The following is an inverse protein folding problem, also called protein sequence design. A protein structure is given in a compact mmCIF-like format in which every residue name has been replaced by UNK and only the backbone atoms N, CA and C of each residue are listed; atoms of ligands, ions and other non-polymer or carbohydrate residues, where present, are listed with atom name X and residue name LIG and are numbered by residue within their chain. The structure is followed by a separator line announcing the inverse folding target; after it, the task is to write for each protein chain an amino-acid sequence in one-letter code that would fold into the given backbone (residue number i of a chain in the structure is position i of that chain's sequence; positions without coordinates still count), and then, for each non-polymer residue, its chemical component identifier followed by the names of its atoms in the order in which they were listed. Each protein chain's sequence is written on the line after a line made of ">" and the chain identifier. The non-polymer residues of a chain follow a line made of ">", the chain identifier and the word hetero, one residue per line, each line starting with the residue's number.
data_IF_815193234957
#
_entry.id   IF_815193234957
#
_cell.length_a   1.000
_cell.length_b   1.000
_cell.length_c   1.000
_cell.angle_alpha   90.00
_cell.angle_beta   90.00
_cell.angle_gamma   90.00
#
_symmetry.space_group_name_H-M   'P 1'
#
loop_
_entity.id
_entity.type
_entity.pdbx_description
1 polymer ?
#
# COMPACT_ATOMS: atom_id res chain seq x y z
N UNK A 1 7.76 0.77 -18.05
CA UNK A 1 7.89 0.20 -16.28
C UNK A 1 8.62 -0.36 -15.84
N UNK A 2 9.36 -0.57 -14.65
CA UNK A 2 10.19 -1.25 -14.14
C UNK A 2 11.38 -0.73 -13.51
N UNK A 3 11.38 0.80 -13.17
CA UNK A 3 12.03 1.49 -12.78
C UNK A 3 11.88 1.21 -11.07
N UNK A 4 13.03 1.79 -10.32
CA UNK A 4 12.75 2.13 -8.92
C UNK A 4 12.56 3.46 -8.50
N UNK A 5 11.75 3.70 -7.64
CA UNK A 5 11.43 4.88 -7.04
C UNK A 5 12.15 5.16 -5.48
N UNK A 6 12.22 5.62 -4.97
CA UNK A 6 12.39 6.04 -3.64
C UNK A 6 11.97 7.22 -2.79
N UNK A 7 10.79 7.11 -2.15
CA UNK A 7 10.52 8.36 -1.88
C UNK A 7 10.78 8.73 0.20
N UNK A 8 11.17 9.54 0.36
CA UNK A 8 11.78 9.63 1.92
C UNK A 8 11.66 11.45 2.49
N UNK A 9 11.81 11.55 3.32
CA UNK A 9 11.48 12.83 3.61
C UNK A 9 12.92 13.45 3.99
N UNK A 10 13.28 14.59 3.68
CA UNK A 10 14.59 15.11 4.00
C UNK A 10 15.21 14.88 5.74
N UNK A 11 16.74 14.69 5.70
CA UNK A 11 17.36 13.99 6.85
C UNK A 11 16.78 14.96 8.06
N UNK A 12 16.68 16.71 8.07
CA UNK A 12 16.51 17.49 9.08
C UNK A 12 14.69 17.58 9.42
N UNK A 13 13.70 16.42 8.59
CA UNK A 13 12.37 16.79 9.08
C UNK A 13 11.97 16.48 9.85
N UNK A 14 11.61 17.32 11.22
CA UNK A 14 11.57 17.16 12.40
C UNK A 14 10.07 16.27 12.89
N UNK A 15 9.49 16.26 12.01
CA UNK A 15 8.67 14.87 11.78
C UNK A 15 8.47 13.45 11.64
N UNK A 16 8.02 12.51 12.76
CA UNK A 16 8.06 11.12 11.85
C UNK A 16 7.55 10.77 10.86
N UNK A 17 8.24 9.98 9.61
CA UNK A 17 7.45 10.08 8.58
C UNK A 17 6.39 8.90 8.60
N UNK A 18 6.09 7.48 9.35
CA UNK A 18 5.70 6.89 9.78
C UNK A 18 4.45 7.41 10.20
N UNK A 19 3.87 8.83 10.64
CA UNK A 19 2.95 9.29 11.02
C UNK A 19 2.39 10.25 9.80
N UNK A 20 2.85 10.68 8.93
CA UNK A 20 2.53 11.70 8.14
C UNK A 20 2.39 11.33 6.71
N UNK A 21 1.44 11.47 6.01
CA UNK A 21 1.00 11.30 4.43
C UNK A 21 2.62 12.03 3.27
N UNK A 22 2.96 11.28 2.48
CA UNK A 22 4.39 11.26 1.77
C UNK A 22 3.84 11.32 0.47
N UNK A 23 3.00 10.74 0.03
CA UNK A 23 2.78 10.40 -1.25
C UNK A 23 1.42 10.40 -1.55
N UNK A 24 0.83 11.07 -2.58
CA UNK A 24 -0.97 11.56 -2.79
C UNK A 24 -1.53 9.92 -3.11
N UNK A 25 -3.09 10.58 -3.49
CA UNK A 25 -3.52 9.32 -4.04
C UNK A 25 -3.49 8.89 -5.55
N UNK A 26 -3.86 7.43 -5.28
CA UNK A 26 -4.08 6.78 -6.83
C UNK A 26 -2.52 6.35 -7.02
N UNK A 27 -1.36 6.54 -6.30
CA UNK A 27 -0.34 6.26 -6.63
C UNK A 27 0.07 4.69 -7.18
N UNK A 28 0.69 4.31 -8.10
CA UNK A 28 1.37 3.46 -8.52
C UNK A 28 0.20 2.61 -9.02
N UNK A 29 -0.81 3.73 -10.15
CA UNK A 29 -2.04 3.48 -11.02
C UNK A 29 -1.49 2.01 -11.90
N UNK A 30 -2.02 0.90 -12.48
CA UNK A 30 -1.80 0.15 -13.43
C UNK A 30 -0.24 0.13 -13.20
N UNK A 31 0.45 -0.10 -12.42
CA UNK A 31 2.10 -0.40 -12.86
C UNK A 31 2.28 -1.87 -12.86
N UNK A 32 2.57 -1.93 -13.91
CA UNK A 32 3.13 -3.49 -14.43
C UNK A 32 4.37 -4.07 -13.92
N UNK A 33 4.80 -3.02 -13.96
CA UNK A 33 6.32 -3.71 -13.55
C UNK A 33 7.23 -2.73 -12.20
N UNK A 34 8.35 -2.72 -11.60
CA UNK A 34 9.27 -2.01 -11.30
C UNK A 34 9.35 -1.92 -9.61
N UNK A 35 10.06 -1.52 -8.88
CA UNK A 35 10.10 -1.08 -7.41
C UNK A 35 9.66 0.29 -6.60
N UNK A 36 8.89 0.66 -5.49
CA UNK A 36 8.92 1.56 -4.76
C UNK A 36 8.88 1.31 -3.42
N UNK A 37 9.67 2.70 -2.66
CA UNK A 37 10.00 2.31 -1.20
C UNK A 37 9.34 3.82 -0.63
N UNK A 38 8.40 4.10 -0.02
CA UNK A 38 8.15 5.01 0.69
C UNK A 38 8.39 4.96 2.19
N UNK A 39 8.79 6.16 2.56
CA UNK A 39 8.95 5.86 4.18
C UNK A 39 8.10 7.48 4.32
N UNK A 40 7.45 6.49 5.25
CA UNK A 40 5.88 7.81 5.29
C UNK A 40 4.53 6.87 4.65
N UNK A 41 3.29 7.81 5.12
CA UNK A 41 1.97 7.39 4.65
C UNK A 41 1.60 7.47 3.07
N UNK A 42 1.14 6.76 2.61
CA UNK A 42 0.24 6.99 0.93
C UNK A 42 -0.83 7.28 1.19
N UNK A 43 -1.78 8.53 0.75
CA UNK A 43 -3.04 8.93 0.52
C UNK A 43 -3.81 7.31 0.33
N UNK A 44 -5.15 8.38 -0.19
CA UNK A 44 -5.89 6.96 -0.55
C UNK A 44 -5.73 6.03 -2.03
N UNK A 45 -6.44 4.93 -1.94
CA UNK A 45 -6.33 4.37 -3.62
C UNK A 45 -4.89 3.99 -4.05
N UNK A 46 -4.14 3.97 -2.87
CA UNK A 46 -2.71 2.93 -3.37
C UNK A 46 -2.72 1.90 -3.94
N UNK A 47 -1.68 1.47 -4.49
CA UNK A 47 -1.52 0.58 -5.91
C UNK A 47 -2.50 0.03 -6.03
N UNK A 48 -3.52 0.66 -6.42
CA UNK A 48 -4.67 0.74 -7.28
C UNK A 48 -4.53 -0.24 -8.63
N UNK A 49 -4.84 -1.33 -8.90
CA UNK A 49 -4.98 -2.09 -10.60
C UNK A 49 -3.16 -2.03 -10.94
N UNK A 50 -2.56 -1.84 -9.55
CA UNK A 50 -1.37 -3.04 -9.52
C UNK A 50 -1.15 -4.07 -10.08
N UNK A 51 -0.47 -4.21 -11.57
CA UNK A 51 0.23 -5.60 -11.93
C UNK A 51 0.84 -6.46 -11.84
N UNK A 52 2.11 -5.92 -10.98
CA UNK A 52 3.21 -6.40 -11.29
C UNK A 52 4.41 -5.42 -10.56
N UNK A 53 3.91 -4.08 -9.72
CA UNK A 53 4.93 -3.69 -9.40
C UNK A 53 5.15 -4.47 -7.40
N UNK A 54 6.99 -3.83 -7.11
CA UNK A 54 7.05 -4.37 -5.78
C UNK A 54 6.95 -3.14 -5.14
N UNK A 55 5.92 -3.05 -3.96
CA UNK A 55 5.77 -1.67 -3.18
C UNK A 55 6.13 -1.28 -1.65
N UNK A 56 6.53 -0.58 -0.91
CA UNK A 56 6.93 -0.56 0.30
C UNK A 56 6.68 0.89 1.03
N UNK A 57 5.41 0.79 1.67
CA UNK A 57 4.67 1.61 2.30
C UNK A 57 4.53 2.08 3.77
N UNK A 58 4.57 3.22 4.91
CA UNK A 58 4.57 3.01 6.03
C UNK A 58 2.56 2.95 6.61
N UNK A 59 2.45 3.40 5.52
CA UNK A 59 0.88 3.42 6.01
C UNK A 59 0.11 3.63 4.47
N UNK A 60 -1.38 3.14 5.04
CA UNK A 60 -2.28 3.75 3.37
C UNK A 60 -3.68 4.08 3.72
N UNK A 61 -4.60 4.65 2.97
CA UNK A 61 -5.40 5.33 3.17
C UNK A 61 -6.25 4.53 2.78
N UNK A 62 -7.98 4.71 2.69
CA UNK A 62 -8.87 3.98 2.10
C UNK A 62 -8.82 3.16 0.70
N UNK A 63 -9.35 2.30 0.43
CA UNK A 63 -9.12 1.34 -0.73
C UNK A 63 -7.89 1.18 -1.34
N UNK A 64 -6.76 0.79 -0.45
CA UNK A 64 -5.78 0.38 -0.63
C UNK A 64 -5.41 -0.76 -1.50
N UNK A 65 -4.75 -1.47 -2.29
CA UNK A 65 -5.08 -2.18 -3.43
C UNK A 65 -6.41 -2.79 -4.40
N UNK A 66 -7.01 -1.52 -4.25
CA UNK A 66 -8.03 -1.66 -4.70
C UNK A 66 -7.94 -2.58 -6.41
N UNK A 67 -8.78 -3.80 -6.86
CA UNK A 67 -8.81 -4.02 -8.36
C UNK A 67 -7.24 -4.68 -8.56
N UNK A 68 -6.17 -4.93 -7.77
CA UNK A 68 -4.66 -5.15 -7.95
C UNK A 68 -4.97 -6.74 -8.64
N UNK A 69 -3.87 -7.09 -9.65
CA UNK A 69 -4.33 -8.65 -10.34
C UNK A 69 -3.05 -8.78 -10.26
N UNK A 70 -1.52 -8.12 -9.75
CA UNK A 70 -0.05 -8.50 -9.35
C UNK A 70 0.66 -7.93 -8.58
N UNK A 71 1.97 -8.55 -8.54
CA UNK A 71 2.87 -8.02 -7.49
C UNK A 71 3.03 -7.90 -6.39
N UNK A 72 3.44 -7.03 -5.36
CA UNK A 72 3.77 -7.55 -4.36
C UNK A 72 3.48 -6.12 -3.57
N UNK A 73 2.58 -6.06 -2.35
CA UNK A 73 3.02 -4.57 -1.74
C UNK A 73 3.16 -5.36 -0.25
N UNK A 74 4.04 -4.23 0.91
CA UNK A 74 3.52 -4.36 1.89
C UNK A 74 3.97 -2.39 2.38
N UNK A 75 2.64 -3.36 3.62
CA UNK A 75 2.39 -2.16 4.53
C UNK A 75 2.73 -2.30 5.79
N UNK A 76 3.69 -1.30 6.29
CA UNK A 76 4.48 -1.74 7.30
C UNK A 76 3.65 -0.58 8.91
N UNK A 77 2.12 -0.11 8.51
CA UNK A 77 1.46 0.69 9.24
C UNK A 77 -0.03 0.10 9.03
N UNK A 78 -0.44 1.53 9.82
CA UNK A 78 -2.27 1.42 9.58
C UNK A 78 -2.63 1.88 7.62
N UNK A 79 -3.57 0.66 7.76
CA UNK A 79 -4.48 0.88 6.38
C UNK A 79 -6.07 2.05 6.86
N UNK A 80 -6.01 2.22 5.71
CA UNK A 80 -8.19 2.60 5.87
C UNK A 80 -9.12 1.11 5.23
N UNK A 81 -10.14 1.70 5.09
CA UNK A 81 -11.26 0.89 5.04
C UNK A 81 -11.43 0.38 3.72
N UNK A 82 -11.82 -0.76 3.68
CA UNK A 82 -12.06 -1.78 1.93
C UNK A 82 -11.45 -1.74 1.74
N UNK A 83 -10.17 -1.93 2.13
CA UNK A 83 -8.71 -3.31 1.69
C UNK A 83 -9.04 -3.82 1.03
N UNK A 84 -8.14 -4.13 -0.14
CA UNK A 84 -8.03 -5.58 -1.28
C UNK A 84 -9.57 -5.05 -2.04
N UNK A 85 -10.58 -4.67 -2.23
CA UNK A 85 -11.34 -4.68 -2.76
C UNK A 85 -11.34 -4.55 -4.09
N UNK A 86 -11.60 -5.97 -5.05
CA UNK A 86 -11.91 -6.77 -6.13
C UNK A 86 -10.40 -6.99 -6.25
N UNK A 87 -9.87 -7.16 -5.49
CA UNK A 87 -8.15 -7.67 -5.79
C UNK A 87 -8.27 -8.88 -6.15
N UNK A 88 -7.77 -9.11 -7.24
CA UNK A 88 -7.68 -10.87 -8.01
C UNK A 88 -6.70 -11.35 -8.40
N UNK A 89 -5.23 -10.69 -7.74
CA UNK A 89 -4.01 -11.19 -7.98
C UNK A 89 -2.85 -10.26 -7.20
N UNK A 90 -1.97 -11.37 -7.19
CA UNK A 90 -0.83 -10.88 -6.40
C UNK A 90 -0.94 -11.21 -4.78
N UNK A 91 0.20 -10.07 -3.90
CA UNK A 91 0.30 -10.35 -2.86
C UNK A 91 0.36 -9.03 -1.92
N UNK A 92 -0.62 -8.99 -0.83
CA UNK A 92 -0.34 -7.79 0.16
C UNK A 92 0.31 -8.44 1.72
N UNK A 93 0.94 -7.96 2.15
CA UNK A 93 1.61 -7.94 3.80
C UNK A 93 1.48 -6.74 4.55
N UNK A 94 0.37 -6.84 5.55
CA UNK A 94 0.18 -5.52 6.29
C UNK A 94 0.75 -5.55 7.59
N UNK A 95 1.60 -5.29 8.33
CA UNK A 95 1.80 -5.05 9.76
C UNK A 95 0.80 -4.14 10.49
N UNK A 96 -0.04 -5.70 11.43
CA UNK A 96 -1.05 -4.81 12.38
C UNK A 96 -0.88 -5.29 13.58
N UNK A 97 0.05 -4.43 14.24
CA UNK A 97 0.64 -3.80 15.56
C UNK A 97 -0.80 -3.98 16.66
N UNK A 98 -1.91 -3.58 15.74
CA UNK A 98 -3.05 -2.87 17.03
C UNK A 98 -3.75 -4.07 16.37
N UNK A 99 -3.82 -4.92 15.99
CA UNK A 99 -5.17 -5.68 15.41
C UNK A 99 -6.25 -5.09 14.68
N UNK A 100 -6.26 -4.44 14.48
CA UNK A 100 -7.37 -3.42 13.39
C UNK A 100 -7.41 -3.51 12.09
N UNK A 101 -6.59 -4.80 11.50
CA UNK A 101 -6.77 -4.95 10.03
C UNK A 101 -7.92 -5.62 9.90
N UNK A 102 -7.76 -6.57 9.91
CA UNK A 102 -9.25 -7.50 9.45
C UNK A 102 -10.56 -7.25 9.24
N UNK A 103 -11.26 -6.11 10.28
CA UNK A 103 -12.39 -5.27 10.01
C UNK A 103 -12.32 -4.80 8.79
N UNK A 104 -10.83 -3.91 8.50
CA UNK A 104 -11.29 -2.88 7.42
C UNK A 104 -10.64 -3.40 5.67
N UNK A 105 -10.68 -4.94 5.90
CA UNK A 105 -10.30 -5.95 4.80
C UNK A 105 -11.53 -5.95 3.85
N UNK A 106 -12.03 -5.90 2.95
CA UNK A 106 -12.32 -6.71 1.51
C UNK A 106 -12.32 -7.91 1.49
N UNK A 107 -12.95 -9.22 2.17
CA UNK A 107 -12.98 -10.87 1.87
C UNK A 107 -13.79 -11.12 0.64
N UNK A 108 -13.93 -10.01 -0.36
CA UNK A 108 -15.06 -10.57 -1.37
C UNK A 108 -14.24 -11.55 -2.26
N UNK A 109 -12.87 -11.41 -2.32
CA UNK A 109 -12.05 -12.11 -3.34
C UNK A 109 -10.68 -12.55 -3.14
N UNK A 110 -10.67 -12.48 -1.59
CA UNK A 110 -9.23 -12.62 -0.93
C UNK A 110 -9.51 -13.45 -0.19
N UNK A 111 -8.48 -14.26 0.51
CA UNK A 111 -7.77 -15.03 1.63
C UNK A 111 -7.18 -14.23 2.87
N UNK A 112 -7.38 -14.16 3.73
CA UNK A 112 -7.07 -13.22 4.57
C UNK A 112 -5.64 -14.32 5.67
N UNK A 113 -4.45 -13.91 5.61
CA UNK A 113 -3.84 -15.05 6.35
C UNK A 113 -3.57 -14.66 7.64
N UNK A 114 -2.49 -15.13 8.53
CA UNK A 114 -2.17 -14.60 9.62
C UNK A 114 -0.86 -14.13 9.67
#
# INVERSE_FOLDING_TARGET
>A
SGGRLIVYPPKSSPFKAEENIIIGNVCFFGATSGQAFIRGIAAERFAVRNSGATLVVEGTGDHGCEYMTGGRVVVLGLTGRNFAAGMSGGIAYVLDMAHSFAPKVNKGTIELGP
#
